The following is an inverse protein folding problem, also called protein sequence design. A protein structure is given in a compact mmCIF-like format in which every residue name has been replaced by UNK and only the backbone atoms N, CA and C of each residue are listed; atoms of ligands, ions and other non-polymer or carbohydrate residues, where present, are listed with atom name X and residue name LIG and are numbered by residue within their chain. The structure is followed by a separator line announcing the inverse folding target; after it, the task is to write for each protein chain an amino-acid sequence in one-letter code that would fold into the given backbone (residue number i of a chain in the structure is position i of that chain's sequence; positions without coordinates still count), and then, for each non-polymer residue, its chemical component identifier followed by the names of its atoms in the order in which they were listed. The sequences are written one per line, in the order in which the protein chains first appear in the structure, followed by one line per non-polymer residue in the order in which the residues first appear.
data_IF_884061648975
#
_entry.id   IF_884061648975
#
_cell.length_a   1.000
_cell.length_b   1.000
_cell.length_c   1.000
_cell.angle_alpha   90.00
_cell.angle_beta   90.00
_cell.angle_gamma   90.00
#
_symmetry.space_group_name_H-M   'P 1'
#
loop_
_entity.id
_entity.type
_entity.pdbx_description
1 polymer ?
#
# COMPACT_ATOMS: atom_id res chain seq x y z
N UNK A 1 -27.05 20.17 0.97
CA UNK A 1 -26.86 18.79 1.94
C UNK A 1 -25.22 18.36 1.62
N UNK A 2 -24.91 17.57 3.18
CA UNK A 2 -23.80 17.67 4.08
C UNK A 2 -23.19 16.10 3.62
N UNK A 3 -21.86 16.59 3.54
CA UNK A 3 -20.96 14.87 3.81
C UNK A 3 -21.73 14.13 4.84
N UNK A 4 -21.74 13.25 5.06
CA UNK A 4 -22.62 12.38 6.00
C UNK A 4 -21.55 10.94 6.36
N UNK A 5 -21.07 10.62 7.21
CA UNK A 5 -19.82 9.83 7.39
C UNK A 5 -21.39 8.11 8.38
N UNK A 6 -21.48 7.62 8.20
CA UNK A 6 -21.84 6.46 8.69
C UNK A 6 -21.16 5.27 9.16
N UNK A 7 -20.98 5.33 10.85
CA UNK A 7 -20.43 4.56 11.48
C UNK A 7 -21.10 3.01 11.58
N UNK A 8 -20.94 2.00 11.45
CA UNK A 8 -21.62 0.56 11.47
C UNK A 8 -20.39 -0.61 11.76
N UNK A 9 -19.46 -0.23 12.45
CA UNK A 9 -18.38 -1.01 13.03
C UNK A 9 -19.50 -1.16 14.15
N UNK A 10 -19.04 -2.67 14.78
CA UNK A 10 -19.35 -3.31 15.48
C UNK A 10 -17.86 -3.39 17.26
N UNK A 11 -18.88 -4.15 17.89
CA UNK A 11 -17.75 -3.77 18.99
C UNK A 11 -16.57 -5.23 19.14
N UNK A 12 -16.44 -5.94 18.27
CA UNK A 12 -15.56 -6.65 17.65
C UNK A 12 -14.40 -5.99 16.62
N UNK A 13 -15.14 -5.10 16.11
CA UNK A 13 -13.71 -4.49 14.82
C UNK A 13 -12.86 -4.06 15.91
N UNK A 14 -13.70 -3.17 17.09
CA UNK A 14 -12.51 -2.48 17.88
C UNK A 14 -11.62 -3.23 18.58
N UNK A 15 -11.96 -4.87 19.37
CA UNK A 15 -11.37 -5.88 19.39
C UNK A 15 -10.08 -6.24 18.25
N UNK A 16 -10.58 -6.40 17.11
CA UNK A 16 -9.59 -6.54 15.74
C UNK A 16 -8.38 -5.72 15.92
N UNK A 17 -8.69 -4.19 15.72
CA UNK A 17 -7.90 -3.31 15.86
C UNK A 17 -6.80 -3.56 16.50
N UNK A 18 -7.31 -3.58 18.05
CA UNK A 18 -6.44 -3.97 19.93
C UNK A 18 -5.64 -5.14 19.78
N UNK A 19 -5.98 -5.87 18.72
CA UNK A 19 -5.49 -7.53 18.63
C UNK A 19 -4.28 -6.91 17.49
N UNK A 20 -4.46 -6.46 16.33
CA UNK A 20 -3.51 -5.69 15.46
C UNK A 20 -2.16 -5.20 16.39
N UNK A 21 -2.68 -3.97 17.05
CA UNK A 21 -1.72 -3.91 18.32
C UNK A 21 -1.03 -4.09 18.74
N UNK A 22 -1.79 -5.26 19.44
CA UNK A 22 -0.88 -5.73 20.81
C UNK A 22 -0.50 -7.06 20.30
N UNK A 23 -0.46 -8.15 18.92
CA UNK A 23 -0.44 -9.20 19.29
C UNK A 23 0.41 -8.71 17.67
N UNK A 24 -0.07 -8.39 17.09
CA UNK A 24 0.48 -8.29 15.40
C UNK A 24 1.87 -6.99 15.61
N UNK A 25 1.46 -6.00 16.70
CA UNK A 25 2.16 -4.92 16.47
C UNK A 25 2.13 -4.19 15.59
N UNK A 26 1.15 -3.72 14.90
CA UNK A 26 1.10 -2.72 13.96
C UNK A 26 1.04 -1.41 14.44
N UNK A 27 2.06 -0.37 13.76
CA UNK A 27 1.71 0.44 14.23
C UNK A 27 1.10 1.93 14.35
N UNK A 28 -0.26 1.50 13.80
CA UNK A 28 -1.11 2.35 12.95
C UNK A 28 -2.23 1.48 12.07
N UNK A 29 -3.48 1.99 11.63
CA UNK A 29 -4.60 1.84 11.10
C UNK A 29 -5.51 2.51 10.62
N UNK A 30 -5.75 3.32 9.48
CA UNK A 30 -6.55 3.90 9.05
C UNK A 30 -8.12 3.43 9.23
N UNK A 31 -9.11 4.07 9.75
CA UNK A 31 -10.32 4.15 10.34
C UNK A 31 -11.41 4.33 8.76
N UNK A 32 -10.38 5.69 8.35
CA UNK A 32 -11.37 6.31 7.59
C UNK A 32 -11.03 6.54 6.20
N UNK A 33 -10.23 5.94 5.23
CA UNK A 33 -9.87 6.97 4.35
C UNK A 33 -10.52 7.99 3.42
N UNK A 34 -11.15 8.98 3.85
CA UNK A 34 -11.49 9.76 3.19
C UNK A 34 -11.04 10.31 1.69
N UNK A 35 -11.66 9.35 0.53
CA UNK A 35 -11.04 10.10 -0.54
C UNK A 35 -12.10 11.43 -0.95
N UNK A 36 -11.94 12.38 -0.33
CA UNK A 36 -12.37 14.18 -0.78
C UNK A 36 -11.29 14.66 -2.02
N UNK A 37 -11.42 14.71 -2.89
CA UNK A 37 -11.14 16.06 -3.86
C UNK A 37 -11.71 16.88 -3.83
N UNK A 38 -11.37 17.69 -2.45
CA UNK A 38 -11.79 19.57 -2.79
C UNK A 38 -10.88 20.32 -3.30
N UNK A 39 -11.11 21.51 -4.13
CA UNK A 39 -9.87 22.34 -4.17
C UNK A 39 -9.69 23.35 -3.39
N UNK A 40 -10.34 23.32 -1.99
CA UNK A 40 -10.29 24.03 -1.09
C UNK A 40 -9.56 23.07 0.26
N UNK A 41 -9.57 22.12 0.20
CA UNK A 41 -9.49 21.19 1.76
C UNK A 41 -8.84 20.12 1.13
N UNK A 42 -7.62 19.62 1.81
CA UNK A 42 -7.09 18.42 1.64
C UNK A 42 -7.49 18.24 2.55
N UNK A 43 -6.99 16.55 3.09
CA UNK A 43 -8.00 16.00 4.23
C UNK A 43 -7.22 14.58 4.07
N UNK A 44 -6.50 14.08 5.78
CA UNK A 44 -5.61 13.27 5.87
C UNK A 44 -6.43 11.95 6.31
N UNK A 45 -6.65 10.74 6.24
CA UNK A 45 -7.09 9.91 6.61
C UNK A 45 -7.27 9.74 8.32
N UNK A 46 -8.63 9.25 8.87
CA UNK A 46 -8.98 9.27 10.11
C UNK A 46 -8.03 8.02 11.05
N UNK A 47 -6.62 7.87 11.63
CA UNK A 47 -5.86 6.80 12.17
C UNK A 47 -6.05 6.99 13.10
N UNK A 48 -5.93 5.42 13.75
CA UNK A 48 -5.43 5.10 14.93
C UNK A 48 -4.24 4.52 15.08
N UNK A 49 -3.81 4.80 15.55
CA UNK A 49 -1.73 4.29 16.26
C UNK A 49 -1.68 3.94 17.58
N UNK A 50 -0.90 2.86 17.34
CA UNK A 50 -0.28 2.93 18.59
C UNK A 50 0.77 3.82 19.45
N UNK A 51 0.60 4.00 20.86
CA UNK A 51 1.71 4.49 21.77
C UNK A 51 2.12 3.61 22.59
N UNK A 52 3.54 4.11 23.27
CA UNK A 52 4.16 3.27 23.80
C UNK A 52 2.79 2.37 25.23
N UNK A 53 2.41 3.03 25.89
CA UNK A 53 1.41 2.38 26.91
C UNK A 53 -0.15 2.83 26.68
N UNK A 54 -0.75 2.83 24.77
CA UNK A 54 -1.66 3.22 24.53
C UNK A 54 -2.22 3.90 23.28
N UNK A 55 -3.18 4.94 22.67
CA UNK A 55 -2.88 4.79 21.38
C UNK A 55 -3.31 6.43 21.24
N UNK A 56 -3.46 6.32 19.80
CA UNK A 56 -3.81 7.84 19.60
C UNK A 56 -4.60 7.86 18.43
N UNK A 57 -5.95 8.83 18.17
CA UNK A 57 -6.96 9.11 17.50
C UNK A 57 -6.31 9.98 16.26
N UNK A 58 -6.06 10.43 14.95
CA UNK A 58 -5.49 11.08 14.41
C UNK A 58 -6.02 11.50 13.01
N UNK A 59 -6.32 12.57 12.63
CA UNK A 59 -6.94 13.38 11.49
C UNK A 59 -6.31 14.84 11.36
N UNK A 60 -6.20 14.79 9.90
CA UNK A 60 -5.81 16.31 9.71
C UNK A 60 -6.44 17.12 8.89
N UNK A 61 -7.05 18.67 8.80
CA UNK A 61 -7.91 19.03 7.44
C UNK A 61 -6.55 20.42 7.45
N UNK A 62 -6.97 19.99 6.23
CA UNK A 62 -5.39 20.94 5.84
C UNK A 62 -6.29 22.28 4.67
N UNK A 63 -6.11 23.57 5.09
CA UNK A 63 -7.09 24.53 4.10
C UNK A 63 -5.80 25.13 3.34
N UNK A 64 -6.11 25.52 2.04
CA UNK A 64 -5.41 25.96 1.01
C UNK A 64 -4.96 27.72 2.04
N UNK A 65 -6.23 28.06 1.83
CA UNK A 65 -6.31 29.24 2.56
C UNK A 65 -5.94 29.35 3.78
N UNK A 66 -6.05 30.49 4.76
CA UNK A 66 -5.60 30.86 6.17
C UNK A 66 -7.23 31.31 7.63
N UNK A 67 -7.63 30.29 7.07
CA UNK A 67 -9.08 30.10 7.20
C UNK A 67 -9.62 29.21 8.43
N UNK A 68 -8.63 28.44 8.84
CA UNK A 68 -8.41 27.12 9.76
C UNK A 68 -9.04 27.83 11.57
N UNK A 69 -8.68 28.64 12.01
CA UNK A 69 -9.14 29.32 12.99
C UNK A 69 -10.81 29.99 12.68
N UNK A 70 -10.98 30.33 11.59
CA UNK A 70 -12.34 30.64 11.58
C UNK A 70 -13.33 29.54 11.57
N UNK A 71 -13.14 28.61 10.63
CA UNK A 71 -13.79 27.09 10.76
C UNK A 71 -13.48 26.41 12.19
N UNK A 72 -12.50 26.65 12.81
CA UNK A 72 -12.22 26.24 14.08
C UNK A 72 -13.48 26.66 14.89
N UNK A 73 -13.86 28.33 14.99
CA UNK A 73 -15.04 28.97 15.80
C UNK A 73 -16.32 28.46 15.35
N UNK A 74 -16.56 28.25 14.32
CA UNK A 74 -17.58 27.83 13.81
C UNK A 74 -17.86 26.09 13.91
N UNK A 75 -16.93 25.41 14.37
CA UNK A 75 -17.59 24.22 15.03
C UNK A 75 -18.13 24.24 16.13
N UNK A 76 -17.97 25.26 17.14
CA UNK A 76 -18.76 25.52 18.37
C UNK A 76 -18.40 24.02 19.42
N UNK A 77 -17.09 23.63 19.47
CA UNK A 77 -15.84 22.80 20.20
C UNK A 77 -16.59 23.11 21.80
N UNK A 78 -17.08 21.89 22.37
CA UNK A 78 -17.38 22.28 23.54
C UNK A 78 -15.35 22.80 24.24
N UNK A 79 -15.33 23.34 25.78
CA UNK A 79 -14.41 23.26 26.11
C UNK A 79 -13.16 22.18 26.68
N UNK A 80 -14.27 21.05 26.59
CA UNK A 80 -13.65 19.81 27.41
C UNK A 80 -12.99 19.02 26.25
N UNK A 81 -13.10 19.39 24.98
CA UNK A 81 -12.85 18.49 23.75
C UNK A 81 -11.74 19.70 23.13
N UNK A 82 -11.88 21.02 23.43
CA UNK A 82 -10.60 22.04 22.85
C UNK A 82 -9.00 21.20 22.56
N UNK A 83 -9.06 21.08 23.56
CA UNK A 83 -7.67 20.18 24.54
C UNK A 83 -7.28 19.00 22.81
N UNK A 84 -8.10 17.97 22.43
CA UNK A 84 -8.25 17.31 21.78
C UNK A 84 -7.38 17.94 20.23
N UNK A 85 -7.67 19.20 20.06
CA UNK A 85 -7.89 19.57 18.58
C UNK A 85 -6.54 20.56 18.75
N UNK A 86 -5.47 20.89 17.76
CA UNK A 86 -4.20 21.86 17.76
C UNK A 86 -4.70 22.29 16.04
N UNK A 87 -4.75 23.59 16.45
CA UNK A 87 -5.25 24.47 15.31
C UNK A 87 -4.29 25.76 14.94
N UNK A 88 -3.36 25.54 13.33
CA UNK A 88 -2.87 26.55 13.02
C UNK A 88 -3.53 27.31 12.20
N UNK A 89 -3.01 28.74 11.67
CA UNK A 89 -3.88 29.50 10.58
C UNK A 89 -4.35 28.61 9.77
N UNK A 90 -3.76 27.70 9.13
CA UNK A 90 -4.04 26.57 7.86
C UNK A 90 -4.68 24.62 8.10
N UNK A 91 -4.31 25.25 9.31
CA UNK A 91 -4.55 23.45 9.39
C UNK A 91 -5.56 23.23 11.16
N UNK A 92 -6.44 22.43 10.64
CA UNK A 92 -7.00 21.73 12.08
C UNK A 92 -6.34 20.10 12.04
N UNK A 93 -6.05 20.41 13.27
CA UNK A 93 -5.82 18.65 13.48
C UNK A 93 -6.78 18.32 14.78
N UNK A 94 -7.10 16.66 14.76
CA UNK A 94 -7.97 16.20 15.67
C UNK A 94 -7.17 14.95 16.56
N UNK A 95 -6.18 15.23 17.54
CA UNK A 95 -5.30 14.49 18.28
C UNK A 95 -5.60 14.15 19.67
N UNK A 96 -6.53 12.63 19.77
CA UNK A 96 -6.97 12.20 20.99
C UNK A 96 -5.69 11.43 21.34
N UNK A 97 -5.17 11.44 22.47
CA UNK A 97 -3.74 10.66 23.17
C UNK A 97 -4.44 10.16 24.26
N UNK A 98 -4.65 8.40 24.46
CA UNK A 98 -4.96 7.81 25.79
C UNK A 98 -4.29 7.23 26.17
N UNK A 99 -3.66 6.83 27.70
CA UNK A 99 -2.53 6.52 28.13
C UNK A 99 -3.39 4.65 28.43
N UNK A 100 -4.21 4.24 28.49
CA UNK A 100 -4.78 3.04 28.61
C UNK A 100 -5.46 3.09 27.58
N UNK A 101 -5.27 1.45 26.87
CA UNK A 101 -6.14 0.37 26.28
C UNK A 101 -7.44 0.07 26.43
N UNK A 102 -8.83 0.81 26.26
CA UNK A 102 -10.01 0.75 26.56
C UNK A 102 -10.97 0.16 25.28
N UNK A 103 -11.67 -0.70 25.05
CA UNK A 103 -12.35 -0.92 23.97
C UNK A 103 -13.18 0.30 23.64
N UNK A 104 -14.07 0.26 25.22
CA UNK A 104 -15.17 1.50 24.75
C UNK A 104 -14.34 2.76 24.41
N UNK A 105 -13.28 2.98 24.99
CA UNK A 105 -12.87 4.50 25.49
C UNK A 105 -12.71 4.35 23.62
N UNK A 106 -11.91 3.68 23.40
CA UNK A 106 -11.68 3.67 21.39
C UNK A 106 -12.46 3.83 20.99
N UNK A 107 -13.81 3.25 20.71
CA UNK A 107 -15.06 3.11 19.87
C UNK A 107 -15.96 4.85 20.43
N UNK A 108 -15.98 5.12 21.39
CA UNK A 108 -16.18 6.82 21.62
C UNK A 108 -15.06 7.44 21.30
N UNK A 109 -13.75 7.38 21.15
CA UNK A 109 -13.01 8.16 20.71
C UNK A 109 -13.20 8.28 19.01
N UNK A 110 -13.13 7.46 18.75
CA UNK A 110 -13.61 7.02 17.41
C UNK A 110 -14.39 7.41 16.48
N UNK A 111 -15.63 7.20 17.47
CA UNK A 111 -17.01 8.11 17.23
C UNK A 111 -17.15 9.36 17.54
N UNK A 112 -16.80 10.17 18.13
CA UNK A 112 -16.52 11.45 18.63
C UNK A 112 -15.37 12.35 17.09
N UNK A 113 -14.19 11.44 16.60
CA UNK A 113 -13.81 12.03 15.45
C UNK A 113 -14.61 12.01 14.21
N UNK A 114 -15.19 10.67 13.70
CA UNK A 114 -15.85 10.68 12.52
C UNK A 114 -16.96 12.05 12.66
N UNK A 115 -17.81 12.42 14.11
CA UNK A 115 -18.76 13.36 13.71
C UNK A 115 -17.97 14.28 13.61
N UNK A 116 -16.86 14.70 14.13
CA UNK A 116 -16.04 16.25 14.06
C UNK A 116 -15.20 16.37 12.86
N UNK A 117 -15.29 15.08 12.04
CA UNK A 117 -14.83 15.18 10.92
C UNK A 117 -15.56 15.27 10.16
N UNK A 118 -16.89 15.03 9.82
CA UNK A 118 -18.25 15.08 8.78
C UNK A 118 -18.42 16.59 8.98
N UNK A 119 -18.31 17.31 10.31
CA UNK A 119 -18.22 18.83 11.02
C UNK A 119 -17.41 19.67 10.31
N UNK A 120 -16.46 19.44 9.72
CA UNK A 120 -15.19 20.42 9.68
C UNK A 120 -15.85 20.24 7.96
N UNK A 121 -15.67 19.26 7.31
CA UNK A 121 -16.34 19.11 6.51
C UNK A 121 -17.57 20.09 5.83
N UNK A 122 -18.27 19.70 6.42
CA UNK A 122 -19.36 20.45 5.94
C UNK A 122 -19.64 21.93 6.52
N UNK A 123 -18.97 22.41 7.75
CA UNK A 123 -18.62 24.02 7.42
C UNK A 123 -17.92 24.89 6.84
N UNK A 124 -16.96 24.00 6.54
CA UNK A 124 -15.98 24.44 5.19
C UNK A 124 -16.74 24.64 3.81
N UNK A 125 -17.80 23.18 3.63
CA UNK A 125 -18.77 23.39 2.13
C UNK A 125 -19.40 24.77 2.34
N UNK A 126 -19.83 24.76 3.55
CA UNK A 126 -21.29 25.78 3.84
C UNK A 126 -20.21 27.23 3.97
N UNK A 127 -19.11 27.45 4.52
CA UNK A 127 -18.29 28.66 4.19
C UNK A 127 -17.92 29.07 2.77
N UNK A 128 -17.57 28.14 1.63
CA UNK A 128 -17.49 28.29 0.42
C UNK A 128 -18.32 28.51 -1.08
N UNK A 129 -20.04 28.13 0.08
CA UNK A 129 -21.22 28.11 -0.46
C UNK A 129 -20.82 27.00 -1.78
N UNK A 130 -20.24 25.84 -1.14
CA UNK A 130 -19.89 24.17 -2.14
C UNK A 130 -20.93 23.12 -1.60
N UNK A 131 -21.78 22.99 -2.74
CA UNK A 131 -22.76 21.59 -2.50
C UNK A 131 -21.68 20.42 -2.53
N UNK A 132 -21.78 19.72 -1.76
CA UNK A 132 -21.15 18.66 -1.55
C UNK A 132 -22.11 17.37 -1.09
N UNK A 133 -22.72 16.48 -1.41
CA UNK A 133 -23.60 15.03 -1.34
C UNK A 133 -23.18 13.84 -1.57
N UNK A 134 -22.33 13.53 -0.35
CA UNK A 134 -21.24 12.06 -0.22
C UNK A 134 -21.97 11.49 0.90
N UNK A 135 -22.30 10.22 0.90
CA UNK A 135 -22.25 9.57 1.76
C UNK A 135 -21.18 8.47 2.19
N UNK A 136 -20.29 8.12 3.25
CA UNK A 136 -19.29 7.39 3.42
C UNK A 136 -19.92 6.63 4.30
N UNK A 137 -19.73 5.33 4.41
CA UNK A 137 -19.94 4.23 5.33
C UNK A 137 -18.68 3.45 5.88
N UNK A 138 -18.24 3.40 6.72
CA UNK A 138 -17.37 2.80 7.88
C UNK A 138 -17.47 1.55 8.40
N UNK A 139 -17.08 0.73 7.95
CA UNK A 139 -17.83 -1.05 7.88
C UNK A 139 -16.44 -1.83 8.14
N UNK A 140 -16.76 -3.61 8.52
CA UNK A 140 -15.85 -4.31 8.99
C UNK A 140 -15.40 -4.30 7.68
N UNK A 141 -15.91 -4.60 6.52
CA UNK A 141 -15.52 -5.14 5.29
C UNK A 141 -13.84 -4.10 5.16
N UNK A 142 -14.28 -2.73 4.93
CA UNK A 142 -13.43 -1.95 4.65
C UNK A 142 -12.12 -1.60 5.79
N UNK A 143 -12.35 -2.12 7.40
CA UNK A 143 -11.08 -2.36 7.95
C UNK A 143 -10.40 -3.30 7.83
N UNK A 144 -11.27 -4.79 7.85
CA UNK A 144 -10.49 -6.12 7.09
C UNK A 144 -10.04 -6.16 5.99
N UNK A 145 -10.25 -5.09 5.08
CA UNK A 145 -9.25 -4.99 3.62
C UNK A 145 -7.81 -4.23 4.16
N UNK A 146 -7.93 -3.41 4.99
CA UNK A 146 -6.99 -2.33 5.69
C UNK A 146 -5.44 -3.42 6.27
N UNK A 147 -6.51 -4.18 7.04
CA UNK A 147 -5.86 -4.89 8.16
C UNK A 147 -5.23 -6.11 7.29
N UNK A 148 -5.75 -6.70 6.45
CA UNK A 148 -5.12 -7.39 5.32
C UNK A 148 -3.90 -7.01 4.52
N UNK A 149 -4.01 -5.76 3.90
CA UNK A 149 -3.10 -5.03 3.56
C UNK A 149 -2.18 -4.69 3.97
N UNK A 150 -2.16 -4.50 5.70
CA UNK A 150 -1.22 -3.94 6.99
C UNK A 150 -0.70 -5.27 7.09
N UNK A 151 -1.14 -6.49 7.33
CA UNK A 151 0.38 -7.84 7.60
C UNK A 151 0.31 -8.17 6.56
N UNK A 152 0.08 -7.81 5.12
CA UNK A 152 0.68 -8.17 4.20
C UNK A 152 1.64 -7.66 3.77
N UNK A 153 1.73 -6.31 4.06
CA UNK A 153 2.95 -5.54 4.05
C UNK A 153 4.00 -5.99 5.59
N UNK A 154 3.73 -6.22 6.03
CA UNK A 154 4.53 -6.66 7.67
C UNK A 154 5.04 -7.79 7.29
N UNK A 155 4.40 -8.93 6.43
CA UNK A 155 4.69 -10.18 6.13
C UNK A 155 5.87 -9.71 5.57
N UNK A 156 5.92 -9.21 4.09
CA UNK A 156 6.70 -8.68 3.27
C UNK A 156 7.89 -8.06 3.91
N UNK A 157 7.71 -7.30 4.59
CA UNK A 157 8.74 -6.03 5.13
C UNK A 157 9.75 -7.10 6.30
N UNK A 158 8.97 -7.85 6.97
CA UNK A 158 9.61 -9.26 7.89
C UNK A 158 10.57 -10.23 7.01
N UNK A 159 10.29 -10.48 5.91
CA UNK A 159 11.03 -11.15 5.03
C UNK A 159 12.21 -10.87 4.31
N UNK A 160 12.05 -9.42 4.45
CA UNK A 160 13.66 -8.43 3.69
C UNK A 160 12.67 -8.30 2.20
N UNK A 161 11.85 -8.72 1.85
CA UNK A 161 11.66 -9.02 0.40
C UNK A 161 11.14 -7.31 -0.12
N UNK A 162 11.77 -6.44 -0.39
CA UNK A 162 11.26 -5.47 -0.82
C UNK A 162 11.55 -5.50 -2.13
N UNK A 163 10.83 -5.30 -2.88
CA UNK A 163 10.53 -5.18 -4.37
C UNK A 163 11.68 -4.42 -5.06
N UNK A 164 12.78 -5.09 -5.68
CA UNK A 164 13.64 -4.35 -6.26
C UNK A 164 14.40 -4.58 -7.80
N UNK A 165 14.65 -3.47 -8.61
CA UNK A 165 15.33 -4.57 -9.96
C UNK A 165 16.06 -5.98 -9.18
N UNK A 166 15.68 -6.75 -10.20
CA UNK A 166 16.45 -8.51 -9.89
C UNK A 166 16.51 -8.64 -8.61
N UNK A 167 15.54 -8.39 -7.66
CA UNK A 167 14.83 -8.90 -6.24
C UNK A 167 13.82 -10.15 -6.51
N UNK A 168 14.29 -11.80 -5.38
CA UNK A 168 13.06 -12.11 -5.11
C UNK A 168 12.08 -11.91 -4.59
N UNK A 169 10.89 -12.08 -5.03
CA UNK A 169 9.67 -12.28 -4.05
C UNK A 169 8.88 -13.70 -4.23
N UNK A 170 8.07 -13.31 -3.06
CA UNK A 170 7.50 -14.72 -2.99
C UNK A 170 6.29 -14.76 -2.51
N UNK A 171 5.67 -15.20 -3.61
CA UNK A 171 3.90 -15.02 -3.75
C UNK A 171 3.22 -16.26 -4.37
N UNK A 172 1.96 -16.57 -3.86
CA UNK A 172 1.10 -17.94 -3.75
C UNK A 172 1.43 -18.14 -5.78
N UNK A 173 0.93 -16.86 -6.40
CA UNK A 173 0.37 -16.85 -8.07
C UNK A 173 0.94 -15.84 -8.58
N UNK A 174 1.08 -15.84 -10.11
CA UNK A 174 1.33 -14.88 -10.73
C UNK A 174 0.23 -13.18 -10.47
N UNK A 175 -0.47 -13.70 -10.31
CA UNK A 175 -1.71 -12.35 -9.68
C UNK A 175 -1.58 -11.53 -8.46
N UNK A 176 -0.84 -12.72 -7.48
CA UNK A 176 -0.03 -12.00 -6.46
C UNK A 176 1.28 -11.21 -6.36
N UNK A 177 2.03 -11.76 -7.66
CA UNK A 177 3.11 -11.41 -7.66
C UNK A 177 3.35 -10.01 -8.41
N UNK A 178 2.41 -9.62 -9.21
CA UNK A 178 2.35 -8.12 -9.52
C UNK A 178 1.43 -7.54 -8.98
N UNK A 179 0.65 -7.69 -7.91
CA UNK A 179 0.11 -6.94 -6.92
C UNK A 179 1.43 -6.71 -6.12
N UNK A 180 2.34 -7.39 -5.83
CA UNK A 180 3.49 -7.16 -5.26
C UNK A 180 4.24 -5.82 -5.35
N UNK A 181 4.70 -6.04 -6.84
CA UNK A 181 5.96 -5.37 -7.86
C UNK A 181 4.65 -3.91 -7.64
N UNK A 182 3.36 -3.77 -8.15
CA UNK A 182 2.82 -2.58 -7.61
C UNK A 182 3.01 -1.50 -9.43
N UNK A 183 3.35 -0.47 -9.02
CA UNK A 183 3.76 0.64 -9.99
C UNK A 183 5.43 0.47 -10.83
N UNK A 184 5.91 -0.70 -9.84
CA UNK A 184 7.80 -0.89 -9.88
C UNK A 184 7.66 -1.43 -11.87
N UNK A 185 8.67 -0.99 -11.96
CA UNK A 185 9.28 -1.08 -13.26
C UNK A 185 9.44 -2.10 -13.63
N UNK A 186 9.23 -3.19 -13.31
CA UNK A 186 9.87 -4.83 -13.38
C UNK A 186 8.77 -6.24 -13.49
N UNK A 187 9.19 -6.71 -13.90
CA UNK A 187 8.34 -8.10 -14.76
C UNK A 187 8.36 -9.12 -13.69
N UNK A 188 7.62 -9.75 -12.71
CA UNK A 188 7.70 -10.97 -12.47
C UNK A 188 7.59 -12.23 -12.95
N UNK A 189 9.17 -12.82 -13.04
CA UNK A 189 8.85 -14.17 -13.94
C UNK A 189 9.54 -15.46 -12.89
N UNK A 190 8.59 -16.28 -13.08
CA UNK A 190 8.54 -17.62 -11.90
C UNK A 190 10.10 -18.01 -12.21
N UNK A 191 10.57 -18.58 -10.94
CA UNK A 191 11.61 -18.87 -11.10
C UNK A 191 11.56 -20.32 -10.28
N UNK A 192 10.57 -20.41 -9.42
CA UNK A 192 10.73 -21.87 -9.01
C UNK A 192 9.51 -22.07 -7.56
N UNK A 193 9.56 -22.94 -7.01
CA UNK A 193 8.75 -23.13 -5.47
C UNK A 193 10.23 -23.16 -4.49
N UNK A 194 9.56 -22.28 -3.60
CA UNK A 194 10.55 -22.43 -2.38
C UNK A 194 10.67 -23.29 -1.84
N UNK A 195 12.03 -23.80 -1.62
CA UNK A 195 12.43 -25.29 -1.67
C UNK A 195 12.62 -25.03 0.77
N UNK A 196 12.62 -24.09 1.22
CA UNK A 196 12.89 -23.68 2.42
C UNK A 196 11.52 -23.30 3.56
N UNK A 197 10.08 -23.55 2.68
CA UNK A 197 9.40 -22.90 3.51
C UNK A 197 8.46 -25.26 3.88
N UNK A 198 7.99 -24.69 4.78
CA UNK A 198 7.29 -26.05 5.37
C UNK A 198 5.82 -25.84 5.31
N UNK A 199 5.43 -24.69 4.54
CA UNK A 199 3.83 -24.61 4.51
C UNK A 199 3.87 -24.27 3.11
N UNK A 200 3.22 -25.20 2.74
CA UNK A 200 2.95 -25.40 0.82
C UNK A 200 2.23 -23.94 0.38
N UNK A 201 2.59 -23.62 -0.55
CA UNK A 201 2.31 -22.74 -1.74
C UNK A 201 2.60 -21.45 -2.12
N UNK A 202 3.98 -20.97 -2.00
CA UNK A 202 4.58 -20.03 -2.20
C UNK A 202 5.41 -20.44 -3.02
N UNK A 203 5.23 -19.08 -4.58
CA UNK A 203 6.53 -19.72 -5.47
C UNK A 203 7.19 -18.48 -5.25
N UNK A 204 8.48 -19.06 -5.70
CA UNK A 204 9.31 -18.08 -5.87
C UNK A 204 9.21 -16.99 -7.35
N UNK A 205 9.30 -15.52 -7.55
CA UNK A 205 9.75 -14.72 -8.96
C UNK A 205 11.24 -13.93 -9.09
N UNK A 206 11.44 -13.78 -9.43
CA UNK A 206 12.76 -12.69 -10.15
C UNK A 206 11.88 -11.45 -10.10
N UNK A 207 12.23 -10.29 -9.88
CA UNK A 207 12.00 -9.35 -10.22
C UNK A 207 12.65 -8.34 -12.04
N UNK A 208 12.30 -8.80 -13.10
CA UNK A 208 12.89 -8.38 -13.81
C UNK A 208 12.81 -7.00 -14.63
N UNK A 209 13.72 -6.27 -14.05
CA UNK A 209 13.60 -4.56 -14.86
C UNK A 209 13.08 -4.78 -16.34
N UNK A 210 12.30 -3.81 -16.69
CA UNK A 210 11.59 -3.68 -18.49
C UNK A 210 13.06 -3.41 -19.17
N UNK A 211 13.47 -3.12 -19.20
CA UNK A 211 15.03 -2.95 -20.01
C UNK A 211 15.64 -4.27 -20.43
N UNK A 212 15.87 -5.01 -19.21
CA UNK A 212 16.51 -6.00 -19.69
C UNK A 212 15.30 -7.58 -19.97
N UNK A 213 14.01 -7.05 -19.92
CA UNK A 213 13.02 -7.93 -20.59
C UNK A 213 13.48 -7.96 -22.03
N UNK A 214 13.26 -6.52 -22.39
CA UNK A 214 13.46 -6.34 -23.54
C UNK A 214 15.11 -7.00 -24.09
N UNK A 215 16.18 -6.59 -23.96
CA UNK A 215 17.36 -7.62 -23.79
C UNK A 215 16.91 -9.23 -23.94
N UNK A 216 16.40 -9.76 -22.95
CA UNK A 216 15.91 -11.11 -22.94
C UNK A 216 14.99 -11.39 -24.24
N UNK A 217 14.16 -10.34 -24.99
CA UNK A 217 12.80 -10.76 -25.69
C UNK A 217 14.07 -10.47 -27.51
N UNK A 218 14.84 -10.21 -27.18
CA UNK A 218 15.91 -9.94 -28.82
C UNK A 218 16.44 -11.05 -28.36
N UNK A 219 16.66 -11.73 -27.58
CA UNK A 219 17.52 -13.64 -27.56
C UNK A 219 16.35 -14.31 -28.30
N UNK A 220 15.83 -14.13 -29.02
CA UNK A 220 14.36 -14.99 -29.64
C UNK A 220 14.95 -15.99 -31.05
N UNK A 221 14.40 -16.67 -30.81
CA UNK A 221 14.58 -17.38 -32.59
C UNK A 221 16.14 -17.70 -32.80
N UNK A 222 17.23 -17.18 -33.65
CA UNK A 222 18.26 -17.76 -33.80
C UNK A 222 19.22 -15.68 -33.81
N UNK A 223 18.58 -14.94 -32.91
CA UNK A 223 19.21 -14.12 -32.68
C UNK A 223 20.26 -14.03 -31.55
N UNK A 224 21.52 -14.37 -31.51
CA UNK A 224 22.91 -14.00 -30.85
C UNK A 224 22.95 -13.27 -30.23
N UNK A 225 22.73 -13.19 -28.91
CA UNK A 225 23.28 -11.92 -28.09
C UNK A 225 24.72 -12.06 -27.46
N UNK A 226 25.98 -11.69 -27.39
CA UNK A 226 27.03 -11.69 -26.59
C UNK A 226 26.85 -11.33 -24.99
N UNK A 227 27.09 -12.37 -23.80
CA UNK A 227 26.65 -12.46 -22.76
C UNK A 227 27.44 -10.94 -22.05
N UNK A 228 28.44 -10.57 -22.76
CA UNK A 228 29.26 -9.06 -22.48
C UNK A 228 28.51 -7.83 -22.63
N UNK A 229 27.13 -8.14 -23.23
CA UNK A 229 26.50 -6.67 -23.24
C UNK A 229 25.23 -6.96 -22.28
N UNK A 230 25.42 -7.86 -21.11
CA UNK A 230 24.86 -7.79 -19.96
C UNK A 230 25.02 -7.74 -19.11
N UNK A 231 25.10 -7.22 -17.51
CA UNK A 231 25.75 -6.75 -16.42
C UNK A 231 25.72 -8.07 -15.72
N UNK A 232 26.39 -7.64 -14.32
CA UNK A 232 26.67 -9.12 -13.57
C UNK A 232 25.47 -9.94 -13.19
N UNK A 233 24.50 -8.91 -12.33
CA UNK A 233 23.33 -9.57 -12.21
C UNK A 233 22.43 -10.21 -13.60
N UNK A 234 22.26 -9.30 -14.11
CA UNK A 234 21.62 -10.15 -15.98
C UNK A 234 22.59 -11.07 -15.94
N UNK A 235 23.72 -11.71 -16.11
CA UNK A 235 24.15 -12.66 -16.62
C UNK A 235 24.13 -13.98 -15.44
N UNK A 236 23.54 -13.51 -13.89
CA UNK A 236 23.44 -14.65 -13.30
C UNK A 236 21.88 -15.16 -13.87
N UNK A 237 21.09 -14.46 -14.10
CA UNK A 237 19.72 -14.98 -14.18
C UNK A 237 19.84 -15.43 -15.47
N UNK A 238 20.89 -15.17 -16.54
CA UNK A 238 20.65 -15.89 -18.05
C UNK A 238 21.51 -17.40 -18.06
N UNK A 239 22.85 -17.62 -16.93
CA UNK A 239 23.05 -18.57 -16.20
C UNK A 239 21.51 -19.64 -15.81
N UNK A 240 21.23 -19.09 -15.26
CA UNK A 240 19.93 -19.64 -14.62
C UNK A 240 19.00 -20.05 -15.30
N UNK A 241 18.40 -19.51 -16.28
CA UNK A 241 17.45 -19.49 -17.54
C UNK A 241 18.10 -20.76 -18.62
N UNK A 242 19.33 -20.80 -18.66
CA UNK A 242 19.83 -21.84 -19.55
C UNK A 242 20.04 -23.28 -18.74
N UNK A 243 20.55 -23.11 -17.47
CA UNK A 243 20.13 -24.13 -17.05
C UNK A 243 19.02 -24.95 -16.60
N UNK A 244 17.78 -23.97 -16.82
CA UNK A 244 16.52 -24.44 -16.89
C UNK A 244 16.25 -24.90 -18.34
N UNK A 245 16.95 -24.62 -18.94
CA UNK A 245 16.61 -24.56 -20.84
C UNK A 245 15.42 -23.78 -20.99
N UNK A 246 15.70 -22.90 -20.99
CA UNK A 246 14.56 -21.82 -21.18
C UNK A 246 15.34 -20.98 -22.13
N UNK A 247 16.46 -20.53 -22.59
CA UNK A 247 17.25 -19.99 -23.36
C UNK A 247 18.64 -21.05 -23.95
N UNK A 248 18.71 -21.22 -24.82
CA UNK A 248 20.25 -22.12 -25.71
C UNK A 248 21.36 -20.71 -24.91
N UNK A 249 22.78 -21.62 -25.35
CA UNK A 249 23.69 -20.48 -25.10
C UNK A 249 25.09 -21.78 -26.22
N UNK A 250 25.97 -20.97 -26.77
CA UNK A 250 26.45 -21.26 -28.05
C UNK A 250 27.97 -20.14 -28.03
N UNK A 251 28.80 -21.14 -28.01
CA UNK A 251 30.43 -20.49 -27.93
C UNK A 251 30.63 -19.64 -29.36
N UNK A 252 30.75 -18.90 -29.81
CA UNK A 252 30.97 -18.58 -31.13
C UNK A 252 32.64 -16.93 -31.40
N UNK A 253 33.41 -18.09 -32.07
CA UNK A 253 34.61 -17.23 -32.05
C UNK A 253 35.18 -16.14 -30.18
N UNK A 254 34.85 -17.61 -29.76
CA UNK A 254 35.87 -17.67 -28.43
C UNK A 254 35.19 -16.86 -27.10
N UNK A 255 33.49 -16.55 -28.14
CA UNK A 255 32.72 -15.30 -27.02
C UNK A 255 31.36 -16.35 -26.56
N UNK A 256 30.53 -16.12 -25.63
CA UNK A 256 29.80 -17.05 -25.18
C UNK A 256 28.52 -15.87 -25.54
N UNK A 257 27.57 -16.81 -26.32
CA UNK A 257 26.57 -16.39 -26.86
C UNK A 257 24.95 -16.80 -26.01
N UNK A 258 24.09 -16.08 -25.63
CA UNK A 258 22.57 -16.61 -25.77
C UNK A 258 21.47 -16.57 -26.64
N UNK A 259 20.55 -17.17 -27.01
CA UNK A 259 20.07 -17.32 -27.96
C UNK A 259 18.59 -18.22 -27.96
N UNK A 260 17.72 -18.27 -28.62
CA UNK A 260 16.20 -19.36 -28.77
C UNK A 260 15.93 -19.42 -27.01
N UNK A 261 15.10 -17.97 -26.86
CA UNK A 261 14.67 -18.01 -25.30
C UNK A 261 13.00 -18.71 -26.08
N UNK A 262 12.82 -19.56 -24.88
CA UNK A 262 11.83 -20.44 -24.98
C UNK A 262 10.47 -19.82 -25.05
N UNK A 263 9.57 -20.44 -25.83
CA UNK A 263 8.18 -19.63 -26.65
C UNK A 263 6.96 -19.13 -25.49
N UNK A 264 7.18 -20.11 -24.44
CA UNK A 264 6.00 -19.92 -23.41
C UNK A 264 6.78 -18.76 -22.36
N UNK A 265 8.22 -18.81 -22.36
CA UNK A 265 9.16 -17.43 -21.49
C UNK A 265 8.63 -16.13 -21.89
N UNK A 266 9.00 -16.46 -23.81
CA UNK A 266 8.76 -14.95 -24.61
C UNK A 266 7.32 -14.79 -25.00
N UNK A 267 6.34 -15.59 -24.78
CA UNK A 267 4.51 -15.14 -24.89
C UNK A 267 4.29 -14.51 -23.72
N UNK A 268 5.13 -14.99 -22.49
CA UNK A 268 4.42 -14.33 -21.15
C UNK A 268 5.37 -13.01 -21.21
N UNK A 269 6.88 -12.97 -21.41
CA UNK A 269 7.77 -11.57 -21.15
C UNK A 269 7.04 -10.27 -22.18
N UNK A 270 6.08 -10.60 -23.51
CA UNK A 270 5.50 -10.06 -24.43
C UNK A 270 4.28 -9.32 -23.75
N UNK A 271 3.59 -9.89 -23.76
CA UNK A 271 2.09 -10.06 -22.41
C UNK A 271 2.82 -8.86 -21.15
N UNK A 272 3.83 -9.29 -20.80
CA UNK A 272 3.54 -8.18 -19.34
C UNK A 272 4.47 -6.77 -19.97
N UNK A 273 4.97 -6.93 -21.26
CA UNK A 273 5.19 -5.54 -21.29
C UNK A 273 3.79 -4.34 -21.96
N UNK A 274 2.75 -5.70 -22.49
CA UNK A 274 2.03 -4.55 -23.12
C UNK A 274 1.18 -4.43 -22.03
N UNK A 275 0.81 -4.90 -21.02
CA UNK A 275 -0.40 -4.20 -19.91
C UNK A 275 0.43 -2.86 -19.45
N UNK A 276 -0.14 -2.29 -19.71
CA UNK A 276 -0.80 -0.82 -18.46
C UNK A 276 -2.00 -0.61 -18.43
#
# INVERSE_FOLDING_TARGET
MRVKIRNTLKKWDFGQIMDLFTREKLDSIEIFSCQLNLDFLDVEPLQVSIEKDGYAVNARFQFHEPIAQEMFYRLKIDETMKRFFIVTIKSIKISIHRQTIDLKTLESDVGFSLRTFERVINSTCDYYDYWLEKEYIVNSDSLDKQVNLRLKEKEHQNMGETPKPFAIIHASNLKEARQIVGDLDVVPLYKGYDKYYPFEGKKEYWMLPRNFVVKLLNCTGNNLWVENMFDTAEKEILKYLFAKRWIKRQVVSRKVHYYGLDEQTERYLKSALKQR
#
